data_IF_473107125545
#
_entry.id   IF_473107125545
#
_cell.length_a   1.000
_cell.length_b   1.000
_cell.length_c   1.000
_cell.angle_alpha   90.00
_cell.angle_beta   90.00
_cell.angle_gamma   90.00
#
_symmetry.space_group_name_H-M   'P 1'
#
loop_
_entity.id
_entity.type
_entity.pdbx_description
1 polymer ?
#
# COMPACT_ATOMS: atom_id res chain seq x y z
N UNK A 1 -31.27 -5.93 12.65
CA UNK A 1 -29.41 -6.22 12.51
C UNK A 1 -29.81 -7.64 11.42
N UNK A 2 -30.47 -9.04 11.94
CA UNK A 2 -30.75 -10.04 10.94
C UNK A 2 -30.77 -9.74 9.18
N UNK A 3 -31.48 -8.45 8.57
CA UNK A 3 -31.36 -8.38 7.03
C UNK A 3 -30.53 -7.89 6.49
N UNK A 4 -29.20 -7.33 7.04
CA UNK A 4 -28.25 -7.01 6.63
C UNK A 4 -26.65 -8.58 6.77
N UNK A 5 -27.58 -9.28 7.77
CA UNK A 5 -26.37 -10.93 7.78
C UNK A 5 -24.97 -10.71 8.51
N UNK A 6 -25.60 -9.57 10.12
CA UNK A 6 -24.57 -9.06 10.46
C UNK A 6 -24.08 -10.33 11.80
N UNK A 7 -24.97 -10.91 12.22
CA UNK A 7 -25.13 -11.81 13.39
C UNK A 7 -24.10 -12.95 13.16
N UNK A 8 -23.64 -13.09 11.77
CA UNK A 8 -22.42 -14.26 12.14
C UNK A 8 -20.62 -13.46 11.91
N UNK A 9 -20.89 -12.15 11.56
CA UNK A 9 -19.93 -11.45 12.37
C UNK A 9 -19.54 -11.07 14.08
N UNK A 10 -20.84 -10.98 14.91
CA UNK A 10 -20.75 -11.12 16.32
C UNK A 10 -20.17 -12.06 17.32
N UNK A 11 -19.20 -12.48 16.41
CA UNK A 11 -18.36 -12.80 17.24
C UNK A 11 -17.17 -12.29 18.77
N UNK A 12 -17.29 -12.59 19.85
CA UNK A 12 -15.88 -12.20 20.74
C UNK A 12 -14.42 -12.13 19.80
N UNK A 13 -14.22 -10.20 19.91
CA UNK A 13 -13.00 -9.62 18.63
C UNK A 13 -12.11 -9.61 19.79
N UNK A 14 -10.97 -10.41 20.41
CA UNK A 14 -10.31 -10.40 21.32
C UNK A 14 -8.61 -9.66 20.50
N UNK A 15 -8.60 -8.87 21.34
CA UNK A 15 -7.36 -8.41 20.48
C UNK A 15 -5.99 -9.03 20.60
N UNK A 16 -5.16 -9.52 19.75
CA UNK A 16 -4.08 -10.38 19.78
C UNK A 16 -3.02 -8.94 19.02
N UNK A 17 -2.42 -8.81 20.13
CA UNK A 17 -0.86 -8.43 19.59
C UNK A 17 -0.26 -8.88 19.22
N UNK A 18 0.41 -8.44 17.55
CA UNK A 18 0.82 -9.16 16.25
C UNK A 18 1.95 -8.51 15.74
N UNK A 19 3.12 -8.20 15.75
CA UNK A 19 4.28 -7.91 14.63
C UNK A 19 4.15 -8.79 13.38
N UNK A 20 3.23 -7.93 12.84
CA UNK A 20 3.39 -8.76 11.08
C UNK A 20 4.28 -8.02 10.33
N UNK A 21 5.28 -8.59 9.64
CA UNK A 21 6.42 -8.19 9.26
C UNK A 21 6.18 -8.43 7.92
N UNK A 22 5.39 -8.32 7.05
CA UNK A 22 5.46 -8.45 5.52
C UNK A 22 7.10 -8.47 4.77
N UNK A 23 7.28 -9.64 4.05
CA UNK A 23 8.01 -9.61 3.09
C UNK A 23 8.15 -8.40 1.94
N UNK A 24 7.43 -8.61 1.31
CA UNK A 24 6.96 -8.10 0.31
C UNK A 24 5.61 -7.20 0.24
N UNK A 25 5.53 -6.31 -0.62
CA UNK A 25 4.34 -4.85 -1.17
C UNK A 25 3.86 -4.86 -1.93
N UNK A 26 2.77 -4.64 -2.17
CA UNK A 26 2.21 -4.27 -4.20
C UNK A 26 1.64 -3.22 -3.43
N UNK A 27 1.96 -2.08 -4.25
CA UNK A 27 1.44 -0.66 -3.91
C UNK A 27 0.80 -0.24 -5.32
N UNK A 28 -0.76 -0.42 -5.54
CA UNK A 28 -1.09 0.06 -6.84
C UNK A 28 -1.09 1.71 -7.27
N UNK A 29 -0.44 1.42 -8.49
CA UNK A 29 -0.71 3.13 -8.17
C UNK A 29 -2.41 3.77 -8.35
N UNK A 30 -3.58 3.13 -8.32
CA UNK A 30 -4.14 3.17 -8.75
C UNK A 30 -5.51 2.56 -7.64
N UNK A 31 -4.58 2.90 -6.32
CA UNK A 31 -5.65 2.51 -5.10
C UNK A 31 -7.00 3.53 -4.51
N UNK A 32 -6.16 5.02 -4.79
CA UNK A 32 -7.19 5.76 -4.51
C UNK A 32 -8.12 6.46 -5.36
N UNK A 33 -9.18 7.53 -5.21
CA UNK A 33 -9.75 8.18 -5.89
C UNK A 33 -8.94 9.22 -6.97
N UNK A 34 -9.32 9.20 -7.94
CA UNK A 34 -8.56 10.22 -9.18
C UNK A 34 -7.87 9.02 -10.34
N UNK A 35 -6.73 9.91 -10.67
CA UNK A 35 -5.75 9.90 -11.76
C UNK A 35 -4.84 8.67 -10.89
N UNK A 36 -4.20 7.90 -11.99
CA UNK A 36 -3.50 6.88 -10.92
C UNK A 36 -1.96 7.71 -10.40
N UNK A 37 -1.14 7.64 -9.51
CA UNK A 37 -0.12 8.21 -9.10
C UNK A 37 1.25 8.15 -10.07
N UNK A 38 1.79 9.02 -10.01
CA UNK A 38 3.36 8.53 -10.80
C UNK A 38 4.30 8.11 -10.03
N UNK A 39 4.99 6.82 -10.21
CA UNK A 39 5.40 6.96 -9.77
C UNK A 39 7.08 8.05 -9.69
N UNK A 40 7.89 7.95 -8.50
CA UNK A 40 8.83 8.76 -8.36
C UNK A 40 10.44 7.82 -8.01
N UNK A 41 10.28 6.26 -8.01
CA UNK A 41 11.23 5.68 -7.79
C UNK A 41 11.18 4.62 -9.34
N UNK A 42 12.28 3.73 -9.34
CA UNK A 42 12.57 2.57 -10.56
C UNK A 42 13.21 1.39 -9.84
N UNK A 43 13.02 0.76 -10.78
CA UNK A 43 13.36 -1.20 -10.43
C UNK A 43 14.72 -0.88 -10.03
N UNK A 44 15.29 -1.36 -8.86
CA UNK A 44 16.41 -1.60 -8.14
C UNK A 44 16.64 -0.22 -6.86
N UNK A 45 16.03 0.62 -6.94
CA UNK A 45 16.01 1.50 -5.70
C UNK A 45 15.52 1.31 -4.48
N UNK A 46 16.61 1.28 -3.66
CA UNK A 46 16.69 0.90 -1.81
C UNK A 46 15.31 2.13 -1.33
N UNK A 47 14.47 2.00 -1.03
CA UNK A 47 13.46 2.56 -0.07
C UNK A 47 13.41 2.71 1.21
N UNK A 48 13.08 3.16 1.74
CA UNK A 48 13.03 3.61 3.78
C UNK A 48 11.47 3.53 3.61
N UNK A 49 10.96 2.96 4.97
CA UNK A 49 9.61 3.14 5.56
C UNK A 49 9.46 4.60 5.17
N UNK A 50 8.16 4.80 4.50
CA UNK A 50 7.68 6.06 4.96
C UNK A 50 8.28 7.03 4.03
N UNK A 51 8.89 6.58 3.19
CA UNK A 51 9.67 6.95 2.02
C UNK A 51 8.34 7.27 0.82
N UNK A 52 8.23 8.64 0.39
CA UNK A 52 7.80 9.01 -1.06
C UNK A 52 7.72 8.06 -2.11
N UNK A 53 7.02 7.44 -2.49
CA UNK A 53 7.36 6.76 -4.04
C UNK A 53 6.39 6.57 -4.68
N UNK A 54 5.29 7.38 -4.75
CA UNK A 54 4.77 7.64 -6.11
C UNK A 54 4.27 9.46 -5.69
N UNK A 55 3.87 10.22 -6.23
CA UNK A 55 3.68 11.27 -6.25
C UNK A 55 2.06 12.03 -7.29
N UNK A 56 1.60 12.97 -6.98
CA UNK A 56 0.36 13.32 -7.66
C UNK A 56 1.18 14.01 -8.82
N UNK A 57 0.03 13.62 -10.23
CA UNK A 57 0.49 13.88 -11.42
C UNK A 57 -0.23 15.24 -11.20
N UNK A 58 0.73 15.95 -11.91
CA UNK A 58 0.56 18.06 -12.07
C UNK A 58 -0.87 18.15 -12.38
N UNK A 59 -1.79 18.85 -11.98
CA UNK A 59 -3.16 19.53 -12.06
C UNK A 59 -3.98 17.97 -11.97
N UNK A 60 -3.78 16.95 -11.32
CA UNK A 60 -4.50 16.36 -10.98
C UNK A 60 -5.08 15.70 -10.02
N UNK A 61 -6.35 15.36 -9.54
CA UNK A 61 -7.13 15.07 -8.62
C UNK A 61 -6.67 13.28 -8.35
N UNK A 62 -5.26 13.12 -7.27
CA UNK A 62 -5.19 11.92 -6.98
C UNK A 62 -4.45 11.85 -5.43
N UNK A 63 -3.65 10.74 -5.05
CA UNK A 63 -2.82 10.94 -3.71
C UNK A 63 -1.85 9.90 -4.05
N UNK A 64 -0.74 10.64 -2.88
CA UNK A 64 0.53 9.91 -2.78
C UNK A 64 0.27 8.89 -1.93
N UNK A 65 1.80 8.25 -2.55
CA UNK A 65 1.79 6.65 -2.36
C UNK A 65 3.50 6.34 -1.58
N UNK A 66 3.35 6.13 0.15
CA UNK A 66 4.45 5.64 0.62
C UNK A 66 4.53 4.37 0.87
N UNK A 67 6.40 4.41 0.79
CA UNK A 67 6.38 2.34 1.33
C UNK A 67 5.92 2.17 3.01
N UNK A 68 5.68 1.21 2.85
CA UNK A 68 5.46 0.82 4.50
C UNK A 68 6.70 -0.10 4.83
N UNK A 69 7.61 -0.38 4.80
CA UNK A 69 8.34 -0.97 4.41
C UNK A 69 9.95 -1.00 4.81
N UNK A 70 11.19 -1.08 4.73
CA UNK A 70 12.18 -0.78 3.80
C UNK A 70 12.65 -1.74 3.40
N UNK A 71 12.96 -1.92 2.00
CA UNK A 71 13.77 -2.64 1.07
C UNK A 71 13.77 -2.15 -0.47
N UNK A 72 13.78 -3.33 -1.58
CA UNK A 72 14.24 -2.68 -3.04
C UNK A 72 13.03 -2.79 -3.49
N UNK A 73 12.77 -1.94 -4.70
CA UNK A 73 12.25 -1.99 -5.38
C UNK A 73 11.89 -3.16 -6.62
N UNK A 74 11.49 -4.10 -6.77
CA UNK A 74 11.41 -5.03 -7.81
C UNK A 74 10.38 -4.97 -8.60
N UNK A 75 9.70 -3.81 -8.71
CA UNK A 75 8.45 -3.91 -10.01
C UNK A 75 8.10 -2.43 -10.02
N UNK A 76 7.82 -1.91 -11.34
CA UNK A 76 6.75 -0.30 -11.23
C UNK A 76 6.32 -0.74 -12.18
N UNK A 77 4.82 -1.39 -12.56
CA UNK A 77 4.64 -1.38 -13.69
C UNK A 77 2.42 -1.88 -13.38
N UNK A 78 2.02 -0.45 -12.97
CA UNK A 78 0.74 0.03 -12.48
C UNK A 78 0.56 -0.28 -10.86
N UNK A 79 1.34 -0.78 -10.22
CA UNK A 79 2.02 -1.04 -9.03
C UNK A 79 3.15 -1.07 -8.88
N UNK A 80 4.09 -0.56 -7.62
CA UNK A 80 5.01 -0.91 -7.12
C UNK A 80 5.39 -2.04 -6.22
N UNK A 81 6.36 -2.55 -6.55
CA UNK A 81 6.39 -4.06 -5.71
C UNK A 81 7.69 -3.54 -5.19
N UNK A 82 7.98 -3.66 -3.71
CA UNK A 82 9.24 -4.02 -3.14
C UNK A 82 8.85 -5.00 -2.20
N UNK A 83 10.56 -5.67 -2.13
CA UNK A 83 10.70 -6.69 -1.23
C UNK A 83 11.83 -5.79 -0.16
N UNK A 84 11.34 -6.76 1.10
CA UNK A 84 12.04 -6.44 2.23
C UNK A 84 13.32 -7.37 1.91
N UNK A 85 14.66 -5.89 2.32
CA UNK A 85 15.91 -6.55 2.81
C UNK A 85 16.09 -7.51 3.50
#
# INVERSE_FOLDING_TARGET
MQKLGVTNYDVPAPWVECDYQPKRIDLPLSQHLGAPAEPVVQVGDRVEKEQLVAEIPEGKLAARIHSSIDGTVTAVNGSIIIEKD
#
